data_IF_794729386997
#
_entry.id   IF_794729386997
#
_cell.length_a   1.000
_cell.length_b   1.000
_cell.length_c   1.000
_cell.angle_alpha   90.00
_cell.angle_beta   90.00
_cell.angle_gamma   90.00
#
_symmetry.space_group_name_H-M   'P 1'
#
loop_
_entity.id
_entity.type
_entity.pdbx_description
1 polymer ?
#
# COMPACT_ATOMS: atom_id res chain seq x y z
N UNK A 1 -15.48 1.35 -7.82
CA UNK A 1 -16.00 1.93 -6.75
C UNK A 1 -15.03 2.28 -5.81
N UNK A 2 -14.03 1.41 -5.54
CA UNK A 2 -13.60 1.57 -4.29
C UNK A 2 -12.28 2.70 -4.66
N UNK A 3 -11.72 2.62 -5.92
CA UNK A 3 -10.56 3.83 -6.06
C UNK A 3 -11.57 5.24 -6.44
N UNK A 4 -12.41 5.01 -6.78
CA UNK A 4 -13.31 6.26 -6.70
C UNK A 4 -13.54 6.80 -5.45
N UNK A 5 -14.18 6.13 -4.42
CA UNK A 5 -14.09 6.66 -2.90
C UNK A 5 -12.95 6.78 -2.48
N UNK A 6 -11.98 6.14 -2.56
CA UNK A 6 -10.81 6.29 -1.76
C UNK A 6 -10.09 7.65 -2.34
N UNK A 7 -10.18 8.01 -3.48
CA UNK A 7 -9.25 9.24 -3.72
C UNK A 7 -10.54 10.08 -3.31
N UNK A 8 -11.65 10.32 -3.37
CA UNK A 8 -12.55 11.33 -3.04
C UNK A 8 -12.62 11.47 -1.97
N UNK A 9 -12.70 10.90 -0.80
CA UNK A 9 -12.52 11.00 0.99
C UNK A 9 -11.15 11.03 0.89
N UNK A 10 -10.04 10.92 0.32
CA UNK A 10 -8.85 11.30 1.14
C UNK A 10 -8.72 13.21 0.28
N UNK A 11 -8.67 12.91 -0.73
CA UNK A 11 -9.23 14.85 -1.61
C UNK A 11 -10.22 15.60 -0.27
N UNK A 12 -11.56 15.57 0.07
CA UNK A 12 -12.28 15.94 0.79
C UNK A 12 -11.55 16.23 2.29
N UNK A 13 -10.78 15.28 2.93
CA UNK A 13 -10.35 15.15 4.54
C UNK A 13 -9.19 15.73 4.03
N UNK A 14 -8.32 16.20 3.12
CA UNK A 14 -7.21 17.39 2.83
C UNK A 14 -7.73 18.31 2.71
N UNK A 15 -8.77 18.29 2.26
CA UNK A 15 -9.38 19.89 2.18
C UNK A 15 -9.99 20.64 2.97
N UNK A 16 -10.38 19.76 4.20
CA UNK A 16 -11.50 20.23 5.17
C UNK A 16 -10.38 20.10 6.22
N UNK A 17 -9.14 19.61 6.31
CA UNK A 17 -8.07 20.36 7.73
C UNK A 17 -7.54 21.77 7.37
N UNK A 18 -7.88 22.53 8.87
CA UNK A 18 -7.29 23.64 8.52
C UNK A 18 -6.07 23.43 8.55
N UNK A 19 -5.15 24.14 7.50
CA UNK A 19 -4.05 24.93 6.97
C UNK A 19 -2.68 24.95 8.62
N UNK A 20 -3.38 25.34 9.50
CA UNK A 20 -2.26 25.23 10.41
C UNK A 20 -2.08 23.78 11.10
N UNK A 21 -3.27 23.05 11.16
CA UNK A 21 -3.40 21.57 11.54
C UNK A 21 -3.09 20.87 10.70
N UNK A 22 -2.83 20.61 9.19
CA UNK A 22 -2.77 19.93 8.31
C UNK A 22 -2.29 18.83 8.55
N UNK A 23 -0.96 19.10 9.23
CA UNK A 23 0.02 17.49 9.66
C UNK A 23 -0.51 17.01 10.50
N UNK A 24 -1.38 17.24 11.80
CA UNK A 24 -1.87 16.24 12.37
C UNK A 24 -3.28 15.72 11.82
N UNK A 25 -4.14 17.03 11.07
CA UNK A 25 -5.51 16.12 10.27
C UNK A 25 -4.91 15.16 9.38
N UNK A 26 -4.02 15.12 8.73
CA UNK A 26 -3.08 14.44 7.76
C UNK A 26 -2.85 12.95 8.49
N UNK A 27 -2.03 12.63 9.90
CA UNK A 27 -2.08 12.10 10.53
C UNK A 27 -2.73 11.19 10.88
N UNK A 28 -4.22 11.68 11.12
CA UNK A 28 -5.30 11.47 11.76
C UNK A 28 -6.00 10.20 10.77
N UNK A 29 -5.86 10.82 9.58
CA UNK A 29 -6.55 9.94 8.67
C UNK A 29 -5.61 9.04 8.42
N UNK A 30 -4.47 9.02 7.94
CA UNK A 30 -3.10 7.88 7.80
C UNK A 30 -3.38 6.95 8.54
N UNK A 31 -3.43 6.99 10.06
CA UNK A 31 -3.83 5.90 11.47
C UNK A 31 -5.19 5.08 11.34
N UNK A 32 -6.47 5.84 10.44
CA UNK A 32 -7.39 5.20 10.62
C UNK A 32 -7.32 4.28 8.84
N UNK A 33 -6.65 4.68 8.08
CA UNK A 33 -6.44 3.79 7.25
C UNK A 33 -5.51 2.61 7.71
N UNK A 34 -4.50 2.37 8.23
CA UNK A 34 -3.84 1.70 9.18
C UNK A 34 -4.40 1.04 9.76
N UNK A 35 -5.36 1.61 10.96
CA UNK A 35 -6.18 0.77 11.65
C UNK A 35 -7.22 -0.16 10.82
N UNK A 36 -7.30 0.24 9.98
CA UNK A 36 -8.41 -0.32 8.85
C UNK A 36 -7.80 -1.23 8.52
N UNK A 37 -6.43 -1.56 7.61
CA UNK A 37 -5.81 -2.64 7.08
C UNK A 37 -5.32 -3.41 8.33
N UNK A 38 -5.32 -3.13 9.55
CA UNK A 38 -5.21 -4.12 10.65
C UNK A 38 -6.11 -4.67 11.22
N UNK A 39 -7.15 -4.37 11.67
CA UNK A 39 -8.49 -4.42 11.99
C UNK A 39 -9.28 -5.17 10.90
N UNK A 40 -9.41 -5.00 9.51
CA UNK A 40 -9.80 -5.52 8.76
C UNK A 40 -10.13 -7.06 8.11
N UNK A 41 -8.64 -7.53 8.08
CA UNK A 41 -8.25 -9.19 7.98
C UNK A 41 -8.42 -9.51 9.24
N UNK A 42 -7.87 -8.84 10.16
CA UNK A 42 -7.82 -9.69 11.72
C UNK A 42 -9.46 -10.21 12.11
N UNK A 43 -10.52 -9.24 11.87
CA UNK A 43 -11.82 -9.37 12.13
C UNK A 43 -12.41 -10.62 11.02
N UNK A 44 -11.89 -10.28 9.57
CA UNK A 44 -12.04 -11.46 8.67
C UNK A 44 -11.67 -12.54 8.92
N UNK A 45 -10.53 -12.39 9.32
CA UNK A 45 -9.89 -14.22 9.82
C UNK A 45 -10.88 -14.60 11.08
N UNK A 46 -11.12 -13.86 12.04
CA UNK A 46 -11.71 -14.59 13.09
C UNK A 46 -12.99 -14.90 12.52
N UNK A 47 -14.16 -13.77 12.07
CA UNK A 47 -15.51 -14.22 11.22
C UNK A 47 -15.38 -16.13 10.83
N UNK A 48 -14.16 -15.93 10.15
CA UNK A 48 -13.87 -17.48 9.13
C UNK A 48 -14.19 -18.57 10.27
N UNK A 49 -13.35 -18.24 11.26
CA UNK A 49 -13.16 -19.03 12.46
C UNK A 49 -14.76 -19.77 12.82
N UNK A 50 -15.41 -18.70 13.13
CA UNK A 50 -17.01 -18.75 13.95
C UNK A 50 -18.00 -18.92 13.21
N UNK A 51 -18.30 -18.29 12.26
CA UNK A 51 -18.96 -17.79 11.26
C UNK A 51 -19.03 -18.38 9.84
N UNK A 52 -20.67 -19.03 9.45
CA UNK A 52 -20.45 -19.33 8.20
C UNK A 52 -20.22 -17.96 6.89
N UNK A 53 -19.59 -18.76 6.06
CA UNK A 53 -19.32 -17.43 4.93
C UNK A 53 -20.33 -16.65 4.54
N UNK A 54 -21.75 -17.27 4.68
CA UNK A 54 -22.94 -16.15 4.12
C UNK A 54 -23.04 -14.99 4.95
N UNK A 55 -22.81 -15.52 6.53
CA UNK A 55 -22.80 -14.51 7.46
C UNK A 55 -21.87 -13.02 7.69
N UNK A 56 -20.54 -14.01 7.08
CA UNK A 56 -19.49 -12.92 6.72
C UNK A 56 -19.83 -11.53 5.35
N UNK A 57 -20.63 -12.45 4.48
CA UNK A 57 -20.83 -11.68 3.13
C UNK A 57 -22.52 -10.33 3.78
N UNK A 58 -23.03 -11.31 5.00
CA UNK A 58 -24.25 -10.44 5.36
C UNK A 58 -23.83 -8.95 6.05
N UNK A 59 -22.79 -9.38 7.30
CA UNK A 59 -22.33 -8.66 7.90
C UNK A 59 -21.48 -7.44 7.20
N UNK A 60 -20.88 -8.09 6.05
CA UNK A 60 -19.81 -6.52 5.07
C UNK A 60 -21.24 -6.21 4.34
N UNK A 61 -22.33 -6.80 3.88
CA UNK A 61 -23.34 -5.84 3.39
C UNK A 61 -23.87 -4.77 4.48
N UNK A 62 -24.40 -5.16 5.98
CA UNK A 62 -24.51 -4.11 6.91
C UNK A 62 -23.88 -3.02 7.39
N UNK A 63 -22.69 -3.36 7.49
CA UNK A 63 -21.29 -2.49 7.52
C UNK A 63 -21.06 -1.29 6.20
N UNK A 64 -21.55 -1.72 5.11
CA UNK A 64 -21.59 -0.69 3.84
C UNK A 64 -22.52 0.12 3.80
N UNK A 65 -23.61 -0.83 4.19
CA UNK A 65 -25.25 -0.02 4.36
C UNK A 65 -24.94 1.01 5.38
N UNK A 66 -24.57 0.64 6.57
CA UNK A 66 -24.51 1.68 7.30
C UNK A 66 -23.42 2.79 7.04
N UNK A 67 -22.35 2.64 6.44
CA UNK A 67 -21.68 3.51 6.12
C UNK A 67 -22.66 4.62 4.99
N UNK A 68 -22.82 4.20 4.17
CA UNK A 68 -23.77 4.98 2.89
C UNK A 68 -24.55 5.71 3.98
N UNK A 69 -25.40 5.26 5.05
CA UNK A 69 -26.50 6.07 5.20
C UNK A 69 -25.61 6.81 6.56
N UNK A 70 -24.32 6.67 6.65
CA UNK A 70 -23.58 7.66 7.32
C UNK A 70 -22.76 9.13 6.77
N UNK A 71 -22.63 8.76 5.35
CA UNK A 71 -22.40 9.68 4.14
C UNK A 71 -23.54 10.71 3.92
N UNK A 72 -24.87 10.13 4.18
CA UNK A 72 -25.83 11.10 3.75
C UNK A 72 -26.38 11.89 5.51
N UNK A 73 -25.88 11.29 6.26
CA UNK A 73 -25.61 12.19 7.62
C UNK A 73 -24.47 13.38 7.93
N UNK A 74 -23.21 13.28 7.19
CA UNK A 74 -22.63 13.99 7.12
C UNK A 74 -22.38 15.09 6.22
N UNK A 75 -22.99 16.02 7.34
CA UNK A 75 -22.77 17.68 6.66
C UNK A 75 -21.28 17.85 6.31
N UNK A 76 -20.68 17.52 5.09
CA UNK A 76 -19.62 18.12 4.57
C UNK A 76 -19.60 19.60 3.77
N UNK A 77 -19.30 20.82 4.52
CA UNK A 77 -19.18 22.07 3.82
C UNK A 77 -18.54 21.75 2.23
N UNK A 78 -19.72 22.31 1.26
CA UNK A 78 -19.28 22.04 -0.12
C UNK A 78 -17.67 22.73 -0.55
N UNK A 79 -16.85 22.49 -0.57
CA UNK A 79 -15.88 23.28 -0.95
C UNK A 79 -15.82 24.14 -1.77
N UNK A 80 -16.32 25.49 -2.13
CA UNK A 80 -16.62 26.01 -3.42
C UNK A 80 -15.45 26.06 -4.45
N UNK A 81 -15.65 25.77 -4.90
CA UNK A 81 -14.70 25.62 -6.14
C UNK A 81 -15.15 26.96 -7.40
N UNK A 82 -13.69 27.71 -6.78
CA UNK A 82 -13.64 28.87 -7.95
C UNK A 82 -13.51 28.69 -9.22
N UNK A 83 -14.50 29.57 -9.90
CA UNK A 83 -14.12 29.82 -11.44
C UNK A 83 -13.31 29.03 -12.01
N UNK A 84 -11.89 29.76 -11.82
CA UNK A 84 -10.79 29.43 -12.11
C UNK A 84 -10.24 27.90 -12.02
N UNK A 85 -10.91 27.54 -10.90
CA UNK A 85 -10.24 25.77 -10.76
C UNK A 85 -11.52 25.06 -11.60
N UNK A 86 -12.37 25.47 -12.15
CA UNK A 86 -13.17 24.85 -12.83
C UNK A 86 -12.52 24.53 -14.32
N UNK A 87 -12.62 25.99 -14.48
CA UNK A 87 -11.52 26.13 -15.99
C UNK A 87 -10.40 24.93 -16.13
N UNK A 88 -9.54 24.80 -15.19
CA UNK A 88 -8.52 23.88 -14.94
C UNK A 88 -8.92 22.55 -15.08
N UNK A 89 -10.34 22.09 -14.64
CA UNK A 89 -10.80 20.74 -14.67
C UNK A 89 -11.78 20.39 -15.77
N UNK A 90 -11.56 21.50 -17.23
CA UNK A 90 -11.87 20.99 -18.15
C UNK A 90 -11.28 20.52 -19.00
N UNK A 91 -10.11 20.72 -19.03
CA UNK A 91 -8.79 20.00 -19.70
C UNK A 91 -8.97 18.87 -19.12
N UNK A 92 -9.90 17.89 -19.57
CA UNK A 92 -9.85 16.16 -19.65
C UNK A 92 -8.58 15.74 -20.74
N UNK A 93 -7.24 15.48 -20.31
CA UNK A 93 -6.61 14.67 -20.78
C UNK A 93 -6.22 13.73 -20.10
N UNK A 94 -5.60 12.36 -20.64
CA UNK A 94 -5.06 11.16 -19.96
C UNK A 94 -4.04 11.64 -19.12
N UNK A 95 -3.03 12.44 -19.81
CA UNK A 95 -1.37 13.18 -19.07
C UNK A 95 -2.03 13.70 -17.66
N UNK A 96 -3.29 14.15 -17.67
CA UNK A 96 -4.02 14.66 -16.57
C UNK A 96 -4.25 13.74 -15.36
N UNK A 97 -4.03 12.84 -15.61
CA UNK A 97 -4.85 11.42 -14.82
C UNK A 97 -3.82 10.43 -14.65
N UNK A 98 -2.76 10.38 -15.31
CA UNK A 98 -1.64 9.31 -14.78
C UNK A 98 -0.44 10.70 -14.65
N UNK A 99 0.51 10.81 -13.80
CA UNK A 99 1.61 11.57 -14.12
C UNK A 99 3.05 10.51 -13.93
N UNK A 100 3.71 11.31 -15.19
CA UNK A 100 4.60 10.24 -15.60
C UNK A 100 5.62 10.44 -14.42
N UNK A 101 5.93 11.56 -14.13
CA UNK A 101 7.26 11.21 -13.43
C UNK A 101 6.97 10.33 -12.19
N UNK A 102 5.75 10.18 -11.68
CA UNK A 102 5.80 9.14 -10.48
C UNK A 102 5.65 7.47 -11.21
N UNK A 103 5.22 7.21 -12.37
CA UNK A 103 5.72 5.89 -13.18
C UNK A 103 6.35 4.95 -12.99
N UNK A 104 7.71 5.52 -12.66
CA UNK A 104 8.54 4.07 -12.42
C UNK A 104 7.82 3.41 -10.90
N UNK A 105 8.13 4.48 -10.03
CA UNK A 105 7.63 3.74 -8.49
C UNK A 105 6.14 3.59 -8.64
N UNK A 106 5.25 3.89 -9.25
CA UNK A 106 3.84 2.94 -8.97
C UNK A 106 4.12 2.08 -9.60
N UNK A 107 4.40 1.52 -10.80
CA UNK A 107 4.98 0.09 -11.30
C UNK A 107 5.38 -0.46 -10.11
N UNK A 108 7.01 -0.11 -9.46
CA UNK A 108 7.04 -1.12 -8.76
C UNK A 108 6.45 -1.00 -7.43
N UNK A 109 5.31 -0.41 -7.39
CA UNK A 109 4.43 -0.38 -6.29
C UNK A 109 3.21 -1.70 -6.55
N UNK A 110 3.10 -1.48 -8.13
CA UNK A 110 2.21 -2.70 -8.42
C UNK A 110 2.89 -4.22 -7.88
N UNK A 111 4.03 -4.23 -8.20
CA UNK A 111 5.14 -5.68 -8.12
C UNK A 111 4.92 -5.94 -6.34
N UNK A 112 5.42 -4.62 -5.88
CA UNK A 112 5.05 -5.02 -4.46
C UNK A 112 4.02 -5.62 -3.58
N UNK A 113 2.54 -4.73 -4.50
CA UNK A 113 1.32 -5.11 -4.24
C UNK A 113 0.84 -6.80 -4.53
N UNK A 114 1.43 -6.86 -5.97
CA UNK A 114 0.89 -8.38 -6.28
C UNK A 114 2.02 -9.42 -5.35
N UNK A 115 2.95 -8.58 -4.47
CA UNK A 115 3.42 -10.12 -4.09
C UNK A 115 2.77 -9.70 -2.19
N UNK A 116 2.40 -8.89 -1.36
CA UNK A 116 1.58 -8.71 -0.44
C UNK A 116 0.56 -9.26 -1.12
N UNK A 117 -0.68 -8.93 -2.23
CA UNK A 117 -1.81 -10.16 -2.47
C UNK A 117 -1.81 -11.36 -1.76
N UNK A 118 -0.93 -11.94 -2.21
CA UNK A 118 -0.66 -13.37 -1.88
C UNK A 118 -1.00 -13.73 -0.35
N UNK A 119 -0.93 -12.79 0.81
CA UNK A 119 -1.04 -12.76 1.93
C UNK A 119 -2.20 -12.48 1.75
N UNK A 120 -2.68 -11.65 1.73
CA UNK A 120 -4.36 -11.05 1.74
C UNK A 120 -5.48 -12.11 1.41
N UNK A 121 -4.61 -12.78 0.34
CA UNK A 121 -5.81 -13.87 -0.08
C UNK A 121 -5.74 -14.98 -0.11
N UNK A 122 -4.69 -15.67 0.43
CA UNK A 122 -4.16 -16.88 1.00
C UNK A 122 -3.71 -17.56 2.13
N UNK A 123 -3.31 -16.27 2.92
CA UNK A 123 -3.07 -16.71 3.92
C UNK A 123 -4.11 -17.52 5.38
N UNK A 124 -5.55 -17.13 5.14
CA UNK A 124 -6.09 -17.75 5.70
C UNK A 124 -6.55 -19.49 5.67
N UNK A 125 -6.51 -19.33 3.82
CA UNK A 125 -6.76 -20.78 3.68
C UNK A 125 -5.22 -21.59 4.09
N UNK A 126 -4.22 -20.93 4.12
CA UNK A 126 -2.86 -22.10 4.07
C UNK A 126 -2.98 -22.07 5.82
N UNK A 127 -3.06 -21.06 6.25
CA UNK A 127 -3.16 -21.06 8.35
C UNK A 127 -4.52 -22.44 8.76
N UNK A 128 -5.00 -22.36 7.64
CA UNK A 128 -6.04 -23.26 7.83
C UNK A 128 -5.44 -24.69 7.54
N UNK A 129 -4.69 -24.91 6.01
CA UNK A 129 -3.92 -26.13 5.73
C UNK A 129 -3.36 -26.58 6.99
N UNK A 130 -2.50 -25.77 7.36
CA UNK A 130 -1.45 -26.09 8.62
C UNK A 130 -2.28 -26.07 9.81
N UNK A 131 -3.37 -25.80 10.06
CA UNK A 131 -3.67 -26.19 11.40
C UNK A 131 -3.22 -24.77 12.35
N UNK A 132 -3.12 -24.02 11.51
CA UNK A 132 -2.50 -22.46 12.75
C UNK A 132 -2.97 -21.56 12.71
N UNK A 133 -4.66 -21.39 12.25
CA UNK A 133 -5.59 -20.43 12.44
C UNK A 133 -5.42 -19.57 13.20
N UNK A 134 -5.22 -19.74 14.32
CA UNK A 134 -4.71 -18.67 15.43
C UNK A 134 -3.71 -17.77 15.14
N UNK A 135 -2.37 -18.61 15.10
CA UNK A 135 -0.61 -17.66 14.62
C UNK A 135 -1.82 -17.04 13.29
N UNK A 136 -1.93 -17.44 12.18
CA UNK A 136 -2.88 -16.68 10.88
C UNK A 136 -3.67 -15.38 11.37
N UNK A 137 -4.43 -15.17 12.66
CA UNK A 137 -5.30 -14.30 13.35
C UNK A 137 -4.30 -13.49 13.80
N UNK A 138 -3.57 -14.02 14.25
CA UNK A 138 -1.78 -13.05 14.85
C UNK A 138 -1.03 -12.16 13.99
N UNK A 139 -0.81 -13.08 13.21
CA UNK A 139 -0.24 -12.54 11.94
C UNK A 139 -0.18 -10.76 11.50
N UNK A 140 -1.77 -10.62 11.41
CA UNK A 140 -2.14 -9.14 10.71
C UNK A 140 -2.06 -8.53 12.26
N UNK A 141 -2.07 -8.75 13.76
CA UNK A 141 -2.01 -8.13 14.46
C UNK A 141 -0.72 -7.88 14.94
N UNK A 142 0.09 -8.76 14.38
CA UNK A 142 1.83 -8.27 14.57
C UNK A 142 2.76 -7.53 13.38
N UNK A 143 2.11 -7.97 12.05
CA UNK A 143 1.72 -6.90 11.29
C UNK A 143 1.46 -5.55 11.58
N UNK A 144 0.42 -5.69 12.31
CA UNK A 144 -0.03 -3.68 12.16
C UNK A 144 1.14 -3.14 13.27
N UNK A 145 1.49 -4.00 14.52
CA UNK A 145 1.91 -3.20 15.40
C UNK A 145 3.47 -3.05 14.59
N UNK A 146 4.00 -3.71 14.24
CA UNK A 146 5.47 -3.65 13.43
C UNK A 146 5.66 -2.46 12.48
N UNK A 147 4.40 -2.26 11.74
CA UNK A 147 3.97 -1.05 10.92
C UNK A 147 3.96 0.01 11.78
N UNK A 148 3.27 -0.02 12.58
CA UNK A 148 3.01 1.38 13.55
C UNK A 148 4.11 1.79 14.03
N UNK A 149 5.05 0.79 14.86
CA UNK A 149 6.45 1.08 15.30
C UNK A 149 7.47 1.26 14.25
N UNK A 150 7.18 0.73 13.36
CA UNK A 150 8.60 1.23 12.13
C UNK A 150 8.61 2.49 11.29
N UNK A 151 7.21 2.86 10.91
CA UNK A 151 6.77 4.08 10.49
C UNK A 151 7.18 5.20 10.80
N UNK A 152 7.14 5.57 11.87
CA UNK A 152 8.27 6.45 12.53
C UNK A 152 9.53 6.91 12.32
N UNK A 153 10.05 5.48 12.17
CA UNK A 153 11.65 5.42 12.59
C UNK A 153 11.80 5.53 10.87
N UNK A 154 11.42 5.06 9.93
CA UNK A 154 10.97 4.91 8.65
C UNK A 154 11.59 6.07 8.16
N UNK A 155 10.01 7.04 8.65
CA UNK A 155 10.24 8.38 7.81
C UNK A 155 11.60 9.32 8.42
N UNK A 156 11.84 8.89 9.61
CA UNK A 156 12.86 9.64 10.06
C UNK A 156 14.52 9.09 9.38
N UNK A 157 14.27 7.95 8.76
CA UNK A 157 15.18 7.54 8.26
C UNK A 157 15.56 8.21 6.52
N UNK A 158 14.29 8.49 6.14
CA UNK A 158 14.03 8.67 4.82
C UNK A 158 14.18 9.90 4.59
N UNK A 159 13.93 11.03 5.59
CA UNK A 159 14.45 12.70 5.44
C UNK A 159 15.93 12.53 5.30
N UNK A 160 16.46 12.05 6.60
CA UNK A 160 18.02 11.84 7.04
C UNK A 160 18.99 11.26 5.97
N UNK A 161 18.65 10.06 5.57
CA UNK A 161 19.62 9.40 4.68
C UNK A 161 18.99 9.63 3.32
N UNK A 162 18.28 9.15 2.73
CA UNK A 162 17.21 9.65 1.37
C UNK A 162 16.74 8.17 1.56
N UNK A 163 15.83 8.33 0.46
CA UNK A 163 14.87 7.18 -0.19
C UNK A 163 15.30 5.49 -0.33
N UNK A 164 16.52 5.30 -1.12
CA UNK A 164 17.68 4.55 -0.82
C UNK A 164 17.74 3.64 0.10
N UNK A 165 18.07 4.53 1.36
CA UNK A 165 18.48 3.81 2.77
C UNK A 165 17.24 2.95 3.00
N UNK A 166 15.93 3.52 2.90
CA UNK A 166 14.83 3.09 3.37
C UNK A 166 14.01 1.96 2.79
N UNK A 167 14.30 2.25 1.07
CA UNK A 167 13.68 0.88 0.12
C UNK A 167 14.38 -0.29 -0.15
N UNK A 168 15.72 -0.56 -0.46
CA UNK A 168 16.08 -1.61 -0.30
C UNK A 168 15.77 -2.37 1.50
N UNK A 169 16.35 -2.02 2.19
CA UNK A 169 16.23 -2.84 3.01
C UNK A 169 14.70 -2.93 3.32
N UNK A 170 13.57 -2.46 2.60
CA UNK A 170 12.19 -2.58 2.91
C UNK A 170 11.83 -3.95 1.74
N UNK A 171 12.39 -3.74 0.49
CA UNK A 171 12.06 -4.98 -0.29
C UNK A 171 12.94 -6.65 0.47
N UNK A 172 14.04 -5.88 0.56
CA UNK A 172 14.28 -7.20 1.65
C UNK A 172 13.66 -7.70 2.49
N UNK A 173 13.52 -7.22 3.58
CA UNK A 173 12.45 -7.20 4.84
C UNK A 173 10.92 -7.89 3.71
N UNK A 174 10.08 -7.64 3.18
CA UNK A 174 9.07 -8.00 2.46
C UNK A 174 9.40 -9.88 1.87
N UNK A 175 10.54 -9.72 0.94
CA UNK A 175 11.08 -10.69 0.47
C UNK A 175 11.24 -11.91 1.63
N UNK A 176 12.27 -12.14 2.61
CA UNK A 176 12.35 -12.47 3.90
C UNK A 176 11.07 -12.94 4.50
N UNK A 177 10.30 -11.98 4.89
CA UNK A 177 8.85 -12.59 5.00
C UNK A 177 8.05 -13.15 4.75
N UNK A 178 7.60 -12.86 3.05
CA UNK A 178 7.82 -14.01 2.11
C UNK A 178 8.36 -15.67 2.19
N UNK A 179 9.36 -15.38 2.13
CA UNK A 179 10.29 -16.70 1.87
C UNK A 179 9.59 -17.70 3.10
N UNK A 180 9.83 -16.97 4.43
CA UNK A 180 9.34 -17.05 5.64
C UNK A 180 8.22 -18.12 5.78
N UNK A 181 7.46 -17.64 5.37
CA UNK A 181 6.02 -17.78 4.69
C UNK A 181 5.53 -19.11 3.78
N UNK A 182 6.68 -19.39 2.53
CA UNK A 182 7.13 -20.45 2.19
C UNK A 182 7.26 -21.79 3.04
N UNK A 183 8.25 -21.63 3.95
CA UNK A 183 8.66 -22.81 4.63
C UNK A 183 7.82 -22.77 6.20
N UNK A 184 7.06 -22.36 6.46
CA UNK A 184 6.22 -22.22 7.77
C UNK A 184 5.73 -23.84 8.18
N UNK A 185 5.62 -24.27 9.39
CA UNK A 185 5.28 -25.08 9.55
C UNK A 185 5.06 -24.97 11.30
N UNK A 186 5.41 -23.91 12.03
CA UNK A 186 5.22 -23.61 13.46
C UNK A 186 4.51 -22.16 13.68
N UNK A 187 3.70 -21.98 14.76
CA UNK A 187 3.19 -21.00 14.90
C UNK A 187 3.82 -19.36 15.25
N UNK A 188 4.92 -19.78 15.60
CA UNK A 188 5.59 -18.75 15.35
C UNK A 188 6.50 -18.17 14.09
N UNK A 189 6.92 -19.01 13.31
CA UNK A 189 7.58 -18.74 11.99
C UNK A 189 6.60 -17.84 10.99
N UNK A 190 5.49 -18.05 11.04
CA UNK A 190 4.19 -17.61 10.84
C UNK A 190 3.90 -16.08 11.58
N UNK A 191 4.31 -15.80 13.06
CA UNK A 191 4.63 -14.65 13.59
C UNK A 191 5.44 -13.85 13.39
N UNK A 192 6.99 -14.59 13.26
CA UNK A 192 8.10 -13.86 12.74
C UNK A 192 7.76 -13.20 11.08
N UNK A 193 7.50 -13.83 10.54
CA UNK A 193 6.69 -13.68 8.85
C UNK A 193 5.77 -12.61 9.15
N UNK A 194 4.96 -12.18 9.93
CA UNK A 194 4.21 -11.07 9.84
C UNK A 194 4.94 -9.47 10.27
N UNK A 195 6.14 -10.04 11.23
CA UNK A 195 6.99 -8.60 11.07
C UNK A 195 7.21 -8.51 9.99
N UNK A 196 8.23 -8.80 9.20
CA UNK A 196 8.78 -9.14 8.02
C UNK A 196 8.49 -8.24 7.09
N UNK A 197 6.97 -8.71 7.09
CA UNK A 197 6.20 -8.28 6.16
C UNK A 197 5.36 -7.09 6.15
N UNK A 198 5.33 -6.69 7.79
CA UNK A 198 4.80 -5.49 7.82
C UNK A 198 5.67 -4.59 7.88
N UNK A 199 7.20 -4.90 8.42
CA UNK A 199 8.60 -3.76 8.03
C UNK A 199 8.62 -3.90 6.25
N UNK A 200 8.08 -4.44 5.61
CA UNK A 200 8.23 -4.39 4.22
C UNK A 200 6.87 -3.85 3.22
N UNK A 201 6.32 -4.18 3.33
CA UNK A 201 4.81 -3.93 2.34
C UNK A 201 4.45 -2.67 3.13
N UNK A 202 4.06 -2.61 4.72
CA UNK A 202 3.68 -1.19 5.39
C UNK A 202 4.84 0.04 5.23
N UNK A 203 5.81 -0.16 5.24
CA UNK A 203 7.01 0.83 5.23
C UNK A 203 7.45 0.99 3.49
N UNK A 204 6.58 0.23 2.38
CA UNK A 204 7.03 0.81 1.23
C UNK A 204 5.87 1.40 0.53
N UNK A 205 4.77 1.28 1.47
CA UNK A 205 3.11 1.86 1.10
C UNK A 205 3.84 3.37 1.58
N UNK A 206 4.10 3.50 3.00
CA UNK A 206 4.25 5.19 3.43
C UNK A 206 5.17 5.83 2.61
N UNK A 207 6.22 5.56 2.64
CA UNK A 207 7.69 5.83 1.91
C UNK A 207 7.42 6.02 0.12
N UNK A 208 7.01 4.87 -0.54
CA UNK A 208 6.50 5.36 -1.64
C UNK A 208 5.55 6.07 -2.07
N UNK A 209 4.94 6.57 -1.14
CA UNK A 209 3.85 7.88 -1.02
C UNK A 209 4.34 9.26 -1.07
N UNK A 210 5.52 8.81 -0.29
CA UNK A 210 6.32 10.10 -0.05
C UNK A 210 7.12 10.80 -1.51
N UNK A 211 7.98 9.92 -2.31
CA UNK A 211 8.79 9.61 -3.06
C UNK A 211 7.81 10.37 -4.18
N UNK A 212 6.35 9.90 -4.24
CA UNK A 212 5.54 10.69 -5.68
C UNK A 212 5.56 11.99 -4.92
N UNK A 213 5.07 12.16 -4.09
CA UNK A 213 4.99 13.68 -3.48
C UNK A 213 6.30 14.43 -3.76
N UNK A 214 7.51 14.22 -3.15
CA UNK A 214 8.92 14.93 -3.74
C UNK A 214 9.20 14.78 -5.04
N UNK A 215 8.42 13.98 -6.25
CA UNK A 215 8.74 14.13 -7.63
C UNK A 215 7.61 15.03 -8.45
N UNK A 216 6.92 15.48 -7.46
CA UNK A 216 5.97 16.75 -8.46
C UNK A 216 5.70 18.00 -7.75
N UNK A 217 5.36 19.04 -8.48
CA UNK A 217 4.96 20.24 -8.07
C UNK A 217 4.07 20.06 -7.30
N UNK A 218 3.82 20.88 -6.15
CA UNK A 218 2.28 20.77 -5.40
C UNK A 218 0.96 20.86 -5.82
N UNK A 219 1.28 21.90 -6.85
CA UNK A 219 -0.78 21.24 -7.78
C UNK A 219 -0.77 20.47 -8.01
N UNK A 220 0.32 19.20 -8.53
CA UNK A 220 -0.08 17.78 -8.94
C UNK A 220 -0.22 16.75 -8.10
N UNK A 221 0.28 17.23 -6.63
CA UNK A 221 0.62 15.81 -5.78
C UNK A 221 -1.12 14.65 -5.40
N UNK A 222 -1.86 15.31 -5.90
CA UNK A 222 -3.11 14.70 -5.58
C UNK A 222 -3.17 13.34 -7.20
N UNK A 223 -2.66 14.02 -8.52
CA UNK A 223 -2.51 13.00 -9.49
C UNK A 223 -1.63 12.09 -9.23
N UNK A 224 -0.40 12.76 -8.79
CA UNK A 224 0.66 11.64 -8.31
C UNK A 224 0.55 10.56 -7.20
N UNK A 225 0.08 11.32 -5.95
CA UNK A 225 -0.60 9.60 -5.10
C UNK A 225 -1.70 9.18 -6.04
N UNK A 226 -2.81 9.65 -6.39
CA UNK A 226 -3.94 9.00 -6.74
C UNK A 226 -3.16 7.74 -7.87
N UNK A 227 -1.99 8.43 -9.00
CA UNK A 227 -1.75 7.11 -9.73
C UNK A 227 -0.88 6.21 -9.04
N UNK A 228 -0.18 6.01 -8.35
CA UNK A 228 1.04 5.36 -6.72
C UNK A 228 -0.59 4.43 -6.77
N UNK A 229 -1.61 4.95 -5.67
CA UNK A 229 -2.49 4.10 -5.51
C UNK A 229 -3.35 3.07 -6.07
N UNK A 230 -3.75 3.71 -7.86
CA UNK A 230 -4.27 3.05 -8.73
C UNK A 230 -3.24 1.53 -9.00
N UNK A 231 -2.31 2.14 -9.15
CA UNK A 231 -1.15 0.92 -9.94
C UNK A 231 -0.85 -0.03 -8.63
N UNK A 232 -1.43 0.43 -7.04
CA UNK A 232 -0.97 -0.63 -5.50
C UNK A 232 -2.34 -1.44 -5.91
N UNK A 233 -3.45 -0.28 -6.31
CA UNK A 233 -4.77 -1.47 -5.95
C UNK A 233 -4.92 -2.67 -7.09
N UNK A 234 -4.04 -1.86 -8.47
CA UNK A 234 -4.23 -3.48 -9.54
C UNK A 234 -3.28 -4.01 -8.95
N UNK A 235 -2.17 -4.03 -8.38
CA UNK A 235 -1.54 -5.04 -7.99
C UNK A 235 -2.25 -6.08 -6.94
N UNK A 236 -2.77 -5.30 -6.29
CA UNK A 236 -3.60 -6.15 -5.03
C UNK A 236 -4.83 -6.93 -5.68
N UNK A 237 -6.12 -6.65 -6.67
CA UNK A 237 -6.78 -6.64 -7.57
C UNK A 237 -6.42 -8.54 -7.96
N UNK A 238 -4.98 -7.95 -8.78
CA UNK A 238 -5.04 -9.17 -9.70
C UNK A 238 -4.11 -9.61 -9.76
N UNK A 239 -3.45 -9.61 -8.73
CA UNK A 239 -2.02 -10.65 -7.89
C UNK A 239 -2.93 -12.09 -7.56
N UNK A 240 -4.20 -11.95 -6.97
CA UNK A 240 -4.79 -13.09 -6.18
C UNK A 240 -5.23 -14.06 -7.38
N UNK A 241 -5.72 -13.94 -8.73
CA UNK A 241 -5.73 -14.25 -10.05
C UNK A 241 -4.66 -14.95 -10.45
N UNK A 242 -3.84 -13.93 -10.72
CA UNK A 242 -2.31 -14.48 -11.40
C UNK A 242 -1.97 -15.98 -10.48
N UNK A 243 -1.60 -15.70 -9.16
CA UNK A 243 -0.90 -15.83 -8.41
C UNK A 243 -1.92 -16.92 -8.01
N UNK A 244 -3.11 -17.45 -7.96
CA UNK A 244 -4.19 -18.65 -7.84
C UNK A 244 -4.46 -19.78 -9.24
N UNK A 245 -3.73 -19.20 -10.02
CA UNK A 245 -3.36 -20.20 -11.38
C UNK A 245 -2.36 -20.91 -11.27
N UNK A 246 -1.34 -20.67 -10.67
CA UNK A 246 -0.22 -20.80 -10.57
C UNK A 246 -0.13 -22.29 -8.72
N UNK A 247 -1.62 -22.05 -8.62
CA UNK A 247 -1.57 -23.15 -7.01
C UNK A 247 -1.85 -24.30 -7.56
N UNK A 248 -2.17 -25.09 -8.83
CA UNK A 248 -2.19 -26.36 -8.47
C UNK A 248 -0.89 -27.00 -8.62
N UNK A 249 0.27 -26.44 -9.30
CA UNK A 249 1.57 -27.15 -9.68
C UNK A 249 2.74 -26.57 -8.56
N UNK A 250 2.02 -25.60 -7.72
CA UNK A 250 3.18 -25.25 -6.90
C UNK A 250 3.21 -25.34 -4.96
N UNK A 251 1.53 -25.48 -5.34
CA UNK A 251 0.77 -25.27 -3.21
C UNK A 251 1.23 -24.08 -3.11
N UNK A 252 0.82 -23.73 -2.04
CA UNK A 252 0.88 -22.46 -0.94
C UNK A 252 2.31 -21.96 -1.15
N UNK A 253 2.82 -23.11 -0.64
CA UNK A 253 4.51 -22.96 -0.24
C UNK A 253 5.17 -22.21 -1.35
N UNK A 254 4.85 -22.90 -2.49
CA UNK A 254 6.00 -22.42 -3.62
C UNK A 254 5.56 -21.25 -4.15
N UNK A 255 4.01 -20.55 -4.11
CA UNK A 255 3.50 -19.10 -4.28
C UNK A 255 4.06 -18.35 -3.32
N UNK A 256 4.26 -18.77 -2.49
CA UNK A 256 5.00 -17.79 -0.93
C UNK A 256 6.71 -17.61 -1.66
N UNK A 257 7.00 -18.97 -1.51
CA UNK A 257 8.73 -18.86 -2.53
C UNK A 257 8.72 -17.92 -3.58
N UNK A 258 7.90 -18.22 -4.72
CA UNK A 258 7.88 -16.98 -5.66
C UNK A 258 7.44 -16.02 -5.60
N UNK A 259 6.74 -15.31 -4.72
CA UNK A 259 6.59 -13.99 -4.73
C UNK A 259 7.66 -13.17 -3.50
N UNK A 260 8.28 -14.61 -2.79
CA UNK A 260 9.56 -13.87 -2.13
C UNK A 260 10.52 -13.91 -2.83
N UNK A 261 11.03 -14.22 -3.72
CA UNK A 261 11.74 -14.25 -5.22
C UNK A 261 11.37 -12.77 -5.35
N UNK A 262 10.43 -12.76 -5.99
CA UNK A 262 9.66 -11.71 -6.95
C UNK A 262 9.32 -10.50 -5.95
N UNK A 263 9.87 -10.57 -4.49
CA UNK A 263 9.70 -9.79 -4.09
C UNK A 263 11.36 -8.59 -3.88
N UNK A 264 12.26 -9.55 -3.98
CA UNK A 264 13.91 -9.36 -3.81
C UNK A 264 13.77 -8.66 -5.42
N UNK A 265 13.03 -9.25 -6.34
CA UNK A 265 13.48 -8.56 -7.75
C UNK A 265 12.75 -7.27 -7.78
N UNK A 266 12.24 -6.86 -6.73
CA UNK A 266 11.68 -5.16 -7.02
C UNK A 266 12.77 -4.34 -6.54
N UNK A 267 13.29 -4.92 -5.79
CA UNK A 267 14.80 -3.97 -5.70
C UNK A 267 15.34 -3.79 -6.78
N UNK A 268 15.91 -4.67 -7.87
CA UNK A 268 16.50 -4.80 -9.38
C UNK A 268 15.46 -3.54 -9.70
N UNK A 269 14.06 -4.19 -9.89
CA UNK A 269 13.39 -2.61 -10.77
C UNK A 269 12.85 -1.56 -10.11
N UNK A 270 13.41 -1.62 -8.71
CA UNK A 270 13.41 -0.15 -8.24
C UNK A 270 14.65 0.39 -8.42
N UNK A 271 15.44 0.11 -8.62
CA UNK A 271 17.03 0.69 -8.93
C UNK A 271 17.07 0.85 -11.10
N UNK A 272 16.20 0.17 -11.57
CA UNK A 272 16.29 0.11 -12.72
C UNK A 272 15.56 1.35 -13.60
N UNK A 273 14.25 1.27 -13.26
CA UNK A 273 13.26 1.95 -13.26
C UNK A 273 13.18 3.42 -12.90
N UNK A 274 14.00 3.60 -11.71
CA UNK A 274 13.56 4.86 -10.38
C UNK A 274 15.04 5.33 -10.04
N UNK A 275 15.92 4.58 -8.98
CA UNK A 275 17.16 5.55 -9.23
C UNK A 275 18.20 5.19 -10.11
N UNK A 276 17.93 4.56 -11.36
CA UNK A 276 18.88 4.76 -12.25
C UNK A 276 18.62 6.55 -13.01
N UNK A 277 17.39 6.46 -13.51
CA UNK A 277 17.12 7.42 -14.24
C UNK A 277 16.88 8.90 -13.06
N UNK A 278 17.15 8.55 -11.87
CA UNK A 278 16.96 9.89 -10.83
C UNK A 278 18.80 10.38 -11.13
N UNK A 279 19.70 9.12 -10.81
CA UNK A 279 21.02 9.46 -10.98
C UNK A 279 21.43 9.89 -12.31
N UNK A 280 20.86 10.18 -13.09
CA UNK A 280 21.01 10.40 -14.77
C UNK A 280 20.79 11.75 -14.67
N UNK A 281 19.41 12.10 -14.22
CA UNK A 281 19.32 13.51 -14.00
C UNK A 281 19.62 14.23 -13.38
N UNK A 282 19.98 13.77 -12.31
CA UNK A 282 21.15 14.81 -11.43
C UNK A 282 22.74 14.75 -11.92
N UNK A 283 23.44 13.50 -12.34
CA UNK A 283 24.56 14.17 -12.97
C UNK A 283 24.43 14.90 -14.38
N UNK A 284 23.44 15.25 -15.10
CA UNK A 284 22.92 16.15 -16.32
C UNK A 284 22.85 17.56 -15.19
N UNK A 285 22.34 17.66 -14.57
CA UNK A 285 22.43 19.14 -14.28
C UNK A 285 23.73 19.45 -13.06
N UNK A 286 23.85 18.23 -12.45
CA UNK A 286 25.69 18.90 -11.77
C UNK A 286 26.70 19.35 -12.96
N UNK A 287 26.65 18.46 -14.57
CA UNK A 287 27.40 18.78 -15.47
C UNK A 287 27.51 19.90 -16.67
N UNK A 288 25.97 20.33 -16.33
CA UNK A 288 25.28 21.15 -16.78
C UNK A 288 25.90 23.10 -16.52
N UNK A 289 26.32 22.83 -14.44
CA UNK A 289 26.19 23.83 -13.61
C UNK A 289 27.84 24.21 -14.01
N UNK A 290 28.31 23.12 -14.19
CA UNK A 290 30.18 23.12 -14.06
C UNK A 290 30.75 23.73 -15.94
N UNK A 291 29.58 23.74 -16.67
CA UNK A 291 30.04 24.52 -18.11
C UNK A 291 29.54 26.04 -17.92
N UNK A 292 28.52 26.29 -17.08
CA UNK A 292 28.05 27.62 -17.18
C UNK A 292 28.90 28.49 -16.23
#
# INVERSE_FOLDING_TARGET
GYGIASTATSTIVSAMIPEERRGEGINYYALSMSLAAAIGPFLGMIMQQFFSFCIIIMFCVAVVLACLAAAFVMKVDEIRITEERRAQLKEISLSSFLEPKVMGIAIVGFFVALCYSSVLSFLATYASELHLMTAGTLFFVVYALSVTIVRPVAGVMFDKKGEDFVMYPTFLCLAVGLLLLSITTRSWEMLVAGVFVGLGYGTFMSNGQAICVKLVDEVRIGVAVSTYFVMLDLGLGVGPYILGAFKGPLGFSGIYSLVGVGSAACAFLYYGLYAWRRNLRQSHEAGSVEKA
#
